data_IF_000461228066
#
_entry.id   IF_000461228066
#
_cell.length_a   1.000
_cell.length_b   1.000
_cell.length_c   1.000
_cell.angle_alpha   90.00
_cell.angle_beta   90.00
_cell.angle_gamma   90.00
#
_symmetry.space_group_name_H-M   'P 1'
#
loop_
_entity.id
_entity.type
_entity.pdbx_description
1 polymer ?
#
# COMPACT_ATOMS: atom_id res chain seq x y z
N UNK A 1 -9.99 -3.75 40.62
CA UNK A 1 -10.14 -3.93 39.13
C UNK A 1 -8.98 -4.94 38.57
N UNK A 2 -9.98 -4.95 37.33
CA UNK A 2 -9.05 -6.37 36.77
C UNK A 2 -8.90 -5.81 35.55
N UNK A 3 -7.77 -6.11 34.55
CA UNK A 3 -7.53 -5.64 34.00
C UNK A 3 -7.27 -6.81 32.91
N UNK A 4 -8.39 -7.20 32.38
CA UNK A 4 -8.64 -8.69 31.27
C UNK A 4 -8.19 -8.15 30.00
N UNK A 5 -7.90 -9.00 29.21
CA UNK A 5 -7.37 -9.34 27.36
C UNK A 5 -7.19 -8.11 26.89
N UNK A 6 -6.15 -7.62 26.11
CA UNK A 6 -6.11 -8.08 24.49
C UNK A 6 -4.53 -8.74 24.37
N UNK A 7 -4.51 -9.74 24.16
CA UNK A 7 -3.87 -10.66 23.76
C UNK A 7 -2.87 -10.13 22.51
N UNK A 8 -2.40 -9.39 21.74
CA UNK A 8 -1.85 -9.32 20.99
C UNK A 8 -0.54 -9.91 20.45
N UNK A 9 -1.01 -11.33 19.96
CA UNK A 9 -0.11 -12.38 19.65
C UNK A 9 0.94 -11.70 18.46
N UNK A 10 1.94 -11.49 18.19
CA UNK A 10 2.50 -11.24 16.94
C UNK A 10 3.40 -12.79 16.71
N UNK A 11 2.78 -13.61 16.19
CA UNK A 11 3.38 -14.67 16.01
C UNK A 11 3.85 -14.53 13.87
N UNK A 12 5.22 -15.16 14.42
CA UNK A 12 5.80 -14.49 13.19
C UNK A 12 5.11 -15.42 11.96
N UNK A 13 4.17 -14.49 11.42
CA UNK A 13 3.62 -15.18 9.83
C UNK A 13 4.72 -14.42 9.03
N UNK A 14 5.35 -15.62 7.80
CA UNK A 14 5.54 -15.79 6.36
C UNK A 14 4.55 -14.67 5.48
N UNK A 15 4.72 -13.24 6.19
CA UNK A 15 3.58 -12.54 5.17
C UNK A 15 3.55 -12.52 3.95
N UNK A 16 3.30 -12.81 2.86
CA UNK A 16 3.52 -12.86 1.63
C UNK A 16 3.57 -11.33 1.12
N UNK A 17 4.43 -10.42 0.92
CA UNK A 17 4.51 -9.30 0.21
C UNK A 17 3.40 -9.19 -0.69
N UNK A 18 2.26 -8.81 -0.10
CA UNK A 18 1.32 -7.63 -1.15
C UNK A 18 2.16 -6.98 -2.11
N UNK A 19 1.88 -7.46 -3.33
CA UNK A 19 2.41 -6.44 -4.52
C UNK A 19 1.80 -4.74 -3.81
N UNK A 20 2.98 -3.75 -3.66
CA UNK A 20 2.48 -2.20 -3.93
C UNK A 20 3.10 -1.67 -4.68
N UNK A 21 2.68 -0.53 -5.27
CA UNK A 21 3.91 0.60 -6.33
C UNK A 21 4.39 1.55 -5.31
N UNK A 22 4.60 1.37 -4.44
CA UNK A 22 4.76 2.50 -3.52
C UNK A 22 6.38 2.79 -3.72
N UNK A 23 7.22 2.21 -3.91
CA UNK A 23 8.59 1.63 -3.87
C UNK A 23 8.76 2.90 -5.16
N UNK A 24 8.17 2.36 -6.68
CA UNK A 24 8.26 2.93 -8.25
C UNK A 24 8.14 4.27 -8.20
N UNK A 25 6.88 4.80 -7.42
CA UNK A 25 6.44 6.14 -7.42
C UNK A 25 6.93 6.70 -6.69
N UNK A 26 7.56 6.62 -5.72
CA UNK A 26 8.43 6.76 -4.32
C UNK A 26 10.05 7.13 -5.43
N UNK A 27 10.22 6.48 -6.38
CA UNK A 27 11.53 6.40 -7.25
C UNK A 27 11.25 7.05 -8.57
N UNK A 28 10.19 7.40 -9.07
CA UNK A 28 9.76 8.47 -10.23
C UNK A 28 9.49 9.60 -9.42
N UNK A 29 9.50 9.98 -8.25
CA UNK A 29 9.48 11.22 -7.92
C UNK A 29 10.46 11.83 -7.03
N UNK A 30 11.96 10.40 -7.73
CA UNK A 30 13.34 10.70 -6.92
C UNK A 30 13.35 11.67 -5.17
N UNK A 31 12.18 11.09 -4.84
CA UNK A 31 12.78 11.69 -3.13
C UNK A 31 12.93 10.21 -2.35
N UNK A 32 13.86 10.92 -1.07
CA UNK A 32 13.69 9.48 -0.23
C UNK A 32 12.65 9.42 0.82
N UNK A 33 12.92 8.21 1.68
CA UNK A 33 11.74 7.48 2.31
C UNK A 33 11.17 8.54 3.39
N UNK A 34 12.41 9.21 4.14
CA UNK A 34 12.57 10.03 5.30
C UNK A 34 11.22 11.62 4.37
N UNK A 35 11.60 11.81 3.16
CA UNK A 35 10.88 13.13 2.54
C UNK A 35 9.63 12.32 2.47
N UNK A 36 9.08 11.41 1.99
CA UNK A 36 7.87 10.86 1.62
C UNK A 36 7.09 10.64 3.22
N UNK A 37 8.21 9.97 4.31
CA UNK A 37 7.51 10.30 5.74
C UNK A 37 6.47 11.20 6.17
N UNK A 38 7.66 12.64 6.02
CA UNK A 38 7.55 13.38 6.90
C UNK A 38 5.97 14.23 6.05
N UNK A 39 6.27 14.16 4.26
CA UNK A 39 4.61 14.58 3.81
C UNK A 39 3.61 14.08 4.29
N UNK A 40 3.20 12.56 4.27
CA UNK A 40 2.47 11.79 4.90
C UNK A 40 2.26 11.78 6.70
N UNK A 41 2.80 12.58 7.31
CA UNK A 41 3.36 12.15 8.69
C UNK A 41 3.04 10.77 9.37
N UNK A 42 4.32 10.30 8.88
CA UNK A 42 4.19 8.84 9.26
C UNK A 42 6.03 8.87 9.57
N UNK A 43 6.35 7.73 9.84
CA UNK A 43 7.77 6.98 10.25
C UNK A 43 8.33 6.84 9.33
N UNK A 44 9.51 7.10 8.60
CA UNK A 44 10.41 6.50 7.81
C UNK A 44 10.32 5.10 8.00
N UNK A 45 10.18 4.60 8.85
CA UNK A 45 10.61 2.63 9.33
C UNK A 45 9.04 2.50 8.29
N UNK A 46 7.58 3.29 8.82
CA UNK A 46 6.24 2.94 8.25
C UNK A 46 6.43 2.69 6.56
N UNK A 47 6.88 3.97 6.19
CA UNK A 47 6.89 3.95 4.73
C UNK A 47 7.78 2.22 3.93
N UNK A 48 9.31 2.24 4.83
CA UNK A 48 10.07 1.26 4.68
C UNK A 48 9.26 -0.46 4.43
N UNK A 49 8.33 -0.18 5.49
CA UNK A 49 7.48 -1.64 5.72
C UNK A 49 6.36 -1.68 4.88
N UNK A 50 5.93 -0.86 4.50
CA UNK A 50 5.06 -0.61 3.33
C UNK A 50 5.38 -0.80 2.14
N UNK A 51 6.65 -0.46 1.65
CA UNK A 51 7.39 -0.70 0.27
C UNK A 51 7.81 -1.75 0.24
N UNK A 52 7.99 -2.48 1.32
CA UNK A 52 8.48 -4.00 1.44
C UNK A 52 7.21 -5.32 1.76
N UNK A 53 5.74 -4.46 1.36
CA UNK A 53 4.55 -5.27 1.59
C UNK A 53 4.30 -5.73 2.94
N UNK A 54 5.65 -5.52 4.22
CA UNK A 54 5.53 -6.16 5.38
C UNK A 54 4.19 -5.73 6.15
N UNK A 55 3.59 -4.77 5.92
CA UNK A 55 2.68 -4.20 6.30
C UNK A 55 1.57 -3.40 5.57
N UNK A 56 0.42 -3.51 5.44
CA UNK A 56 -0.57 -3.05 4.78
C UNK A 56 -0.67 -1.19 5.13
N UNK A 57 -1.01 -0.31 4.67
CA UNK A 57 -1.12 0.81 5.00
C UNK A 57 -2.46 1.20 5.76
N UNK A 58 -2.54 1.92 6.67
CA UNK A 58 -4.14 2.67 6.88
C UNK A 58 -4.72 2.79 6.05
N UNK A 59 -6.28 2.76 5.94
CA UNK A 59 -7.25 3.43 5.00
C UNK A 59 -6.68 5.64 4.77
N UNK A 60 -6.61 5.49 5.97
CA UNK A 60 -6.12 7.28 5.98
C UNK A 60 -5.00 6.99 5.33
N UNK A 61 -3.99 6.54 5.76
CA UNK A 61 -2.56 6.61 4.91
C UNK A 61 -2.38 6.52 3.79
N UNK A 62 -2.96 5.20 2.65
CA UNK A 62 -3.29 5.21 2.05
C UNK A 62 -3.50 6.44 1.26
N UNK A 63 -4.95 6.78 1.67
CA UNK A 63 -5.22 8.44 0.72
C UNK A 63 -4.08 9.37 0.73
N UNK A 64 -4.05 9.26 1.80
CA UNK A 64 -2.61 10.81 1.58
C UNK A 64 -1.50 10.56 1.16
N UNK A 65 -0.65 9.14 0.82
CA UNK A 65 -0.14 8.42 0.08
C UNK A 65 -0.50 9.15 -1.40
N UNK A 66 -1.66 8.30 -1.87
CA UNK A 66 -2.72 8.53 -2.86
C UNK A 66 -2.78 10.26 -3.34
N UNK A 67 -3.09 10.89 -2.58
CA UNK A 67 -2.96 12.50 -2.40
C UNK A 67 -1.83 13.24 -3.11
N UNK A 68 -0.37 12.60 -2.24
CA UNK A 68 0.43 13.08 -2.44
C UNK A 68 1.03 13.12 -3.82
N UNK A 69 1.23 12.01 -4.43
CA UNK A 69 1.18 11.35 -5.62
C UNK A 69 0.25 11.62 -6.61
N UNK A 70 -0.85 11.92 -6.57
CA UNK A 70 -1.86 12.42 -7.39
C UNK A 70 -2.25 11.14 -8.51
N UNK A 71 -2.15 10.12 -7.21
CA UNK A 71 -2.54 8.82 -8.22
C UNK A 71 -3.27 8.02 -7.53
N UNK A 72 -4.58 7.06 -8.47
CA UNK A 72 -5.53 6.28 -7.82
C UNK A 72 -5.32 5.30 -6.40
N UNK A 73 -5.45 5.41 -5.88
CA UNK A 73 -5.64 4.43 -4.49
C UNK A 73 -5.60 2.76 -5.16
N UNK A 74 -6.15 2.21 -5.95
CA UNK A 74 -6.00 0.90 -6.42
C UNK A 74 -4.41 0.70 -7.40
N UNK A 75 -4.00 1.97 -8.22
CA UNK A 75 -2.80 2.12 -9.06
C UNK A 75 -1.84 1.89 -7.90
N UNK A 76 -1.56 2.50 -7.04
CA UNK A 76 -0.67 2.46 -5.77
C UNK A 76 -0.51 0.80 -5.03
N UNK A 77 -2.15 0.36 -4.37
CA UNK A 77 -2.10 -0.76 -3.55
C UNK A 77 -3.14 -1.63 -4.52
N UNK A 78 -2.82 -2.13 -5.41
CA UNK A 78 -3.85 -3.29 -6.44
C UNK A 78 -4.77 -4.25 -5.53
N UNK A 79 -5.31 -4.60 -5.46
CA UNK A 79 -6.19 -5.35 -5.10
C UNK A 79 -5.99 -6.73 -5.99
N UNK A 80 -5.32 -7.98 -4.88
CA UNK A 80 -4.57 -9.03 -5.66
C UNK A 80 -6.28 -10.10 -6.27
N UNK A 81 -7.29 -9.99 -5.24
CA UNK A 81 -8.14 -10.94 -5.71
C UNK A 81 -9.07 -10.69 -7.11
N UNK A 82 -8.76 -9.72 -7.59
CA UNK A 82 -9.30 -9.03 -9.07
C UNK A 82 -8.77 -9.54 -9.88
N UNK A 83 -9.39 -10.73 -10.82
CA UNK A 83 -8.86 -11.44 -11.98
C UNK A 83 -9.01 -10.22 -12.70
N UNK A 84 -7.98 -10.10 -13.56
CA UNK A 84 -7.43 -8.94 -14.40
C UNK A 84 -9.01 -8.82 -15.27
N UNK A 85 -9.45 -8.09 -15.66
CA UNK A 85 -10.85 -8.09 -16.37
C UNK A 85 -10.53 -9.20 -17.84
N UNK A 86 -11.01 -9.50 -17.83
CA UNK A 86 -11.41 -10.52 -19.21
C UNK A 86 -11.93 -9.44 -20.46
N UNK A 87 -11.24 -8.39 -21.04
CA UNK A 87 -12.12 -7.39 -22.07
C UNK A 87 -12.50 -8.06 -22.97
N UNK A 88 -13.47 -8.70 -23.01
CA UNK A 88 -14.42 -9.45 -24.61
C UNK A 88 -14.17 -8.67 -25.25
N UNK A 89 -13.24 -9.57 -26.41
CA UNK A 89 -12.68 -8.74 -27.30
C UNK A 89 -14.17 -9.02 -28.62
N UNK A 90 -14.83 -8.17 -28.26
CA UNK A 90 -16.56 -8.26 -29.01
C UNK A 90 -17.04 -6.99 -28.70
N UNK A 91 -16.17 -6.17 -29.81
CA UNK A 91 -16.92 -4.45 -30.84
C UNK A 91 -16.35 -5.13 -32.20
N UNK A 92 -16.78 -5.95 -32.94
CA UNK A 92 -17.80 -5.41 -34.48
C UNK A 92 -17.33 -4.55 -35.41
N UNK A 93 -16.38 -5.42 -36.29
CA UNK A 93 -16.62 -4.67 -37.34
C UNK A 93 -17.04 -5.65 -38.73
N UNK A 94 -18.44 -5.17 -39.40
CA UNK A 94 -19.23 -5.56 -40.33
C UNK A 94 -20.07 -6.85 -41.09
#
# INVERSE_FOLDING_TARGET
MEIKDTGYCKTKKEVPSSPNNLLLFRQQANISQDRLAEAVDCSRRTIGYIEKGVHDPSVQMAYRISNYFKVALPVLFPDLNEKPDEQEGAHHET
#
